data_IF_906134570299
#
_entry.id   IF_906134570299
#
_cell.length_a   1.000
_cell.length_b   1.000
_cell.length_c   1.000
_cell.angle_alpha   90.00
_cell.angle_beta   90.00
_cell.angle_gamma   90.00
#
_symmetry.space_group_name_H-M   'P 1'
#
loop_
_entity.id
_entity.type
_entity.pdbx_description
1 polymer ?
#
# COMPACT_ATOMS: atom_id res chain seq x y z
N UNK A 1 11.60 19.48 35.99
CA UNK A 1 12.56 19.94 35.10
C UNK A 1 13.31 18.53 34.78
N UNK A 2 13.34 19.00 33.63
CA UNK A 2 14.08 17.81 33.10
C UNK A 2 15.75 17.87 33.33
N UNK A 3 16.17 16.69 33.63
CA UNK A 3 17.81 16.75 34.17
C UNK A 3 18.19 17.27 32.86
N UNK A 4 18.08 17.40 31.35
CA UNK A 4 18.65 17.21 30.55
C UNK A 4 18.69 19.00 30.51
N UNK A 5 17.71 19.64 30.89
CA UNK A 5 18.04 20.63 31.16
C UNK A 5 18.86 21.40 32.38
N UNK A 6 18.63 20.99 32.80
CA UNK A 6 19.60 21.38 34.83
C UNK A 6 21.16 21.19 33.83
N UNK A 7 21.53 20.21 33.18
CA UNK A 7 22.80 19.33 32.56
C UNK A 7 22.76 20.49 31.52
N UNK A 8 22.50 21.41 30.87
CA UNK A 8 22.75 22.46 29.71
C UNK A 8 22.80 23.79 30.29
N UNK A 9 21.90 23.95 31.48
CA UNK A 9 21.89 25.33 32.59
C UNK A 9 23.56 25.10 33.02
N UNK A 10 23.83 24.52 33.59
CA UNK A 10 24.90 23.51 34.21
C UNK A 10 26.45 24.28 33.05
N UNK A 11 26.23 23.68 32.67
CA UNK A 11 27.23 23.47 30.96
C UNK A 11 27.21 24.68 30.63
N UNK A 12 25.98 25.73 30.47
CA UNK A 12 26.86 26.98 30.05
C UNK A 12 27.09 27.77 31.11
N UNK A 13 26.44 27.60 32.08
CA UNK A 13 26.60 28.43 33.81
C UNK A 13 28.44 28.25 33.75
N UNK A 14 29.20 27.18 34.00
CA UNK A 14 30.23 26.69 33.84
C UNK A 14 31.41 27.21 32.19
N UNK A 15 30.65 27.38 30.86
CA UNK A 15 31.34 28.26 29.55
C UNK A 15 31.00 29.83 30.24
N UNK A 16 30.28 30.15 30.50
CA UNK A 16 29.97 31.53 30.78
C UNK A 16 30.94 32.06 31.83
N UNK A 17 31.05 30.98 32.98
CA UNK A 17 31.99 31.40 33.79
C UNK A 17 33.90 31.76 33.89
N UNK A 18 34.28 30.47 32.77
CA UNK A 18 35.96 30.41 32.03
C UNK A 18 35.12 31.64 31.31
N UNK A 19 34.37 32.33 30.35
CA UNK A 19 34.48 32.92 29.82
C UNK A 19 34.95 34.41 30.39
N UNK A 20 34.23 34.94 31.14
CA UNK A 20 34.41 35.86 32.10
C UNK A 20 35.63 35.51 33.42
N UNK A 21 36.18 34.35 33.56
CA UNK A 21 37.30 34.06 34.36
C UNK A 21 38.62 34.68 33.64
N UNK A 22 38.59 34.47 32.17
CA UNK A 22 39.71 35.11 30.87
C UNK A 22 39.10 36.70 30.55
N UNK A 23 38.18 37.01 30.36
CA UNK A 23 38.18 38.58 30.57
C UNK A 23 38.04 39.54 31.53
N UNK A 24 37.97 39.15 33.05
CA UNK A 24 38.46 39.30 34.20
C UNK A 24 39.93 39.45 34.34
N UNK A 25 40.77 38.55 34.26
CA UNK A 25 41.98 38.50 34.01
C UNK A 25 42.52 39.18 33.27
N UNK A 26 42.26 38.66 31.68
CA UNK A 26 42.75 40.33 30.72
C UNK A 26 42.75 41.85 30.90
N UNK A 27 41.95 41.71 31.63
CA UNK A 27 41.40 43.27 32.45
C UNK A 27 42.59 43.79 34.17
N UNK A 28 42.88 42.51 34.24
CA UNK A 28 44.02 42.82 35.06
C UNK A 28 45.08 42.35 35.35
N UNK A 29 46.01 41.86 34.37
CA UNK A 29 47.14 41.26 33.97
C UNK A 29 47.84 42.50 33.47
N UNK A 30 48.89 43.15 34.03
CA UNK A 30 49.47 43.97 33.64
C UNK A 30 51.21 43.33 33.12
N UNK A 31 51.25 42.32 33.58
CA UNK A 31 52.58 41.24 33.34
C UNK A 31 52.09 40.02 34.19
N UNK A 32 51.22 38.72 32.89
CA UNK A 32 50.99 37.65 33.35
C UNK A 32 52.37 36.63 33.70
N UNK A 33 53.03 36.00 34.83
CA UNK A 33 53.97 35.04 34.89
C UNK A 33 53.90 33.98 33.82
N UNK A 34 55.14 33.71 33.23
CA UNK A 34 55.17 32.59 32.46
C UNK A 34 54.14 31.12 33.20
N UNK A 35 54.39 31.06 34.78
CA UNK A 35 53.46 29.87 35.19
C UNK A 35 51.88 30.18 35.28
N UNK A 36 51.53 31.83 35.62
CA UNK A 36 49.88 31.73 35.10
C UNK A 36 49.60 31.38 33.47
N UNK A 37 50.59 31.74 32.71
CA UNK A 37 50.32 31.24 31.18
C UNK A 37 50.12 29.44 30.97
N UNK A 38 50.88 29.37 31.27
CA UNK A 38 50.66 27.30 31.34
C UNK A 38 50.09 27.09 32.14
N UNK A 39 49.66 27.85 33.61
CA UNK A 39 48.02 27.34 34.29
C UNK A 39 46.85 27.68 33.13
N UNK A 40 46.74 28.66 32.81
CA UNK A 40 45.62 28.87 31.30
C UNK A 40 45.76 27.73 30.58
N UNK A 41 46.76 27.73 29.89
CA UNK A 41 46.88 26.69 28.02
C UNK A 41 46.70 25.44 29.13
N UNK A 42 46.89 24.76 30.35
CA UNK A 42 46.22 23.58 30.42
C UNK A 42 45.06 23.86 30.79
N UNK A 43 44.75 24.71 31.48
CA UNK A 43 43.00 24.60 31.99
C UNK A 43 41.94 24.84 30.68
N UNK A 44 42.23 25.46 29.55
CA UNK A 44 41.89 26.27 28.17
C UNK A 44 42.01 24.49 27.74
N UNK A 45 42.92 23.71 27.35
CA UNK A 45 42.83 22.65 27.14
C UNK A 45 42.49 21.72 27.82
N UNK A 46 42.21 21.27 29.20
CA UNK A 46 40.82 20.47 29.80
C UNK A 46 39.40 21.09 29.40
N UNK A 47 39.54 22.32 29.59
CA UNK A 47 37.97 23.16 29.06
C UNK A 47 37.74 22.71 27.62
N UNK A 48 38.60 22.88 26.95
CA UNK A 48 38.60 22.34 25.15
C UNK A 48 37.91 20.46 25.53
N UNK A 49 38.53 19.77 26.31
CA UNK A 49 37.99 18.35 26.07
C UNK A 49 36.84 18.20 26.36
N UNK A 50 36.80 18.96 27.63
CA UNK A 50 34.89 19.15 28.46
C UNK A 50 33.94 19.18 27.52
N UNK A 51 34.38 20.42 26.91
CA UNK A 51 33.23 21.07 25.61
C UNK A 51 32.78 20.07 24.70
N UNK A 52 34.30 19.68 24.09
CA UNK A 52 33.98 18.84 22.92
C UNK A 52 33.70 17.49 23.09
N UNK A 53 33.53 16.83 24.55
CA UNK A 53 32.93 15.92 25.34
C UNK A 53 31.14 16.22 25.08
N UNK A 54 30.95 17.20 25.89
CA UNK A 54 29.58 17.54 25.70
C UNK A 54 28.88 17.98 24.45
N UNK A 55 29.66 18.43 23.48
CA UNK A 55 28.80 18.46 22.11
C UNK A 55 28.79 17.34 21.52
N UNK A 56 29.82 16.52 21.78
CA UNK A 56 29.70 15.18 20.95
C UNK A 56 28.57 14.15 21.44
N UNK A 57 28.20 14.07 22.88
CA UNK A 57 27.23 13.79 23.59
C UNK A 57 25.93 14.11 22.99
N UNK A 58 26.23 15.39 23.15
CA UNK A 58 24.79 16.38 22.71
C UNK A 58 24.51 15.94 21.00
N UNK A 59 25.41 15.99 20.29
CA UNK A 59 25.31 15.88 18.64
C UNK A 59 24.99 14.17 18.49
N UNK A 60 25.57 13.25 19.30
CA UNK A 60 24.97 11.84 19.24
C UNK A 60 23.63 11.20 19.44
N UNK A 61 23.22 11.95 20.50
CA UNK A 61 22.07 11.86 21.21
C UNK A 61 20.77 12.31 20.05
N UNK A 62 21.05 13.46 19.51
CA UNK A 62 20.61 13.84 18.56
C UNK A 62 20.41 13.35 17.50
N UNK A 63 21.11 12.76 16.78
CA UNK A 63 21.75 11.99 15.76
C UNK A 63 20.78 10.44 15.83
N UNK A 64 21.13 10.06 17.12
CA UNK A 64 20.55 8.54 17.80
C UNK A 64 18.59 8.76 17.59
N UNK A 65 17.99 9.82 17.97
CA UNK A 65 17.16 10.01 17.86
C UNK A 65 16.41 10.46 16.54
N UNK A 66 16.76 11.14 15.60
CA UNK A 66 16.72 11.42 14.14
C UNK A 66 16.64 10.16 13.83
N UNK A 67 17.51 8.75 13.77
CA UNK A 67 17.57 7.70 13.02
C UNK A 67 17.14 6.93 13.50
N UNK A 68 16.76 7.05 15.01
CA UNK A 68 15.46 6.13 15.29
C UNK A 68 14.04 6.36 14.85
N UNK A 69 13.57 7.62 14.57
CA UNK A 69 12.82 8.03 13.71
C UNK A 69 12.76 7.37 12.61
N UNK A 70 13.65 7.91 12.08
CA UNK A 70 13.77 7.47 10.21
C UNK A 70 13.17 5.64 10.33
N UNK A 71 14.14 4.92 11.50
CA UNK A 71 13.78 3.21 11.41
C UNK A 71 12.17 2.82 11.46
N UNK A 72 11.92 3.76 12.67
CA UNK A 72 10.25 3.68 13.11
C UNK A 72 9.49 3.86 11.76
N UNK A 73 9.38 5.22 11.17
CA UNK A 73 9.07 5.41 9.91
C UNK A 73 8.81 4.25 8.94
N UNK A 74 10.36 3.80 8.82
CA UNK A 74 10.32 2.32 7.52
C UNK A 74 9.43 1.15 8.00
N UNK A 75 9.51 1.15 9.45
CA UNK A 75 9.13 0.01 9.89
C UNK A 75 7.23 0.04 10.13
N UNK A 76 6.97 1.52 10.62
CA UNK A 76 5.54 1.61 10.44
C UNK A 76 4.88 1.38 8.88
N UNK A 77 5.67 1.89 7.72
CA UNK A 77 5.36 2.04 6.65
C UNK A 77 5.16 -0.08 6.24
N UNK A 78 6.09 -0.39 6.49
CA UNK A 78 5.89 -2.29 6.19
C UNK A 78 4.59 -3.00 6.83
N UNK A 79 4.79 -2.35 8.41
CA UNK A 79 3.60 -2.77 9.11
C UNK A 79 2.45 -2.52 8.38
N UNK A 80 2.33 -1.36 8.00
CA UNK A 80 1.07 -0.68 7.06
C UNK A 80 0.53 -1.58 5.74
N UNK A 81 1.92 -1.87 5.12
CA UNK A 81 1.22 -3.04 4.02
C UNK A 81 1.24 -4.72 4.09
N UNK A 82 1.77 -4.75 5.81
CA UNK A 82 1.19 -5.87 5.94
C UNK A 82 -0.62 -6.04 6.32
N UNK A 83 -0.57 -4.77 7.15
CA UNK A 83 -2.03 -4.62 7.21
C UNK A 83 -2.91 -4.53 6.39
N UNK A 84 -2.65 -3.93 5.33
CA UNK A 84 -3.11 -3.61 3.72
C UNK A 84 -3.60 -5.62 3.05
N UNK A 85 -2.56 -6.40 3.01
CA UNK A 85 -2.42 -7.58 2.72
C UNK A 85 -3.34 -8.23 3.79
N UNK A 86 -3.23 -8.22 5.14
CA UNK A 86 -4.16 -9.13 6.08
C UNK A 86 -5.68 -8.86 5.43
N UNK A 87 -6.16 -7.23 5.10
CA UNK A 87 -7.30 -7.06 5.05
C UNK A 87 -7.82 -7.77 3.88
N UNK A 88 -6.63 -7.70 2.68
CA UNK A 88 -7.27 -8.10 1.18
C UNK A 88 -7.75 -9.71 1.81
N UNK A 89 -6.92 -10.68 2.08
CA UNK A 89 -6.56 -12.16 2.90
C UNK A 89 -7.98 -12.18 3.07
N UNK A 90 -8.47 -11.46 4.41
CA UNK A 90 -9.84 -11.16 5.55
C UNK A 90 -11.02 -11.20 4.16
N UNK A 91 -10.83 -10.03 3.07
CA UNK A 91 -11.88 -10.10 2.41
C UNK A 91 -11.92 -11.51 1.47
N UNK A 92 -11.49 -11.95 1.50
CA UNK A 92 -11.04 -13.35 0.06
C UNK A 92 -11.39 -14.64 0.86
N UNK A 93 -11.76 -14.59 2.57
CA UNK A 93 -11.86 -15.70 3.22
C UNK A 93 -13.68 -15.17 3.67
N UNK A 94 -13.94 -14.17 3.34
CA UNK A 94 -15.23 -13.63 3.81
C UNK A 94 -16.03 -13.73 2.76
N UNK A 95 -15.48 -13.78 1.60
CA UNK A 95 -16.10 -13.57 -0.05
C UNK A 95 -16.78 -15.35 0.02
N UNK A 96 -15.93 -16.05 0.13
CA UNK A 96 -15.81 -17.62 0.45
C UNK A 96 -17.29 -18.00 0.87
N UNK A 97 -16.92 -17.16 2.46
CA UNK A 97 -17.77 -17.50 3.47
C UNK A 97 -19.65 -17.40 2.90
N UNK A 98 -19.87 -16.31 2.33
CA UNK A 98 -21.03 -15.46 1.40
C UNK A 98 -21.20 -16.37 0.61
N UNK A 99 -20.60 -16.89 -0.24
CA UNK A 99 -20.96 -17.77 -1.63
C UNK A 99 -21.72 -19.53 -1.17
N UNK A 100 -21.78 -20.06 0.03
CA UNK A 100 -21.71 -21.28 0.22
C UNK A 100 -20.70 -21.94 0.17
N UNK A 101 -20.00 -21.75 -0.71
CA UNK A 101 -18.50 -22.87 -0.97
C UNK A 101 -18.18 -23.98 0.11
N UNK A 102 -18.28 -22.82 1.69
CA UNK A 102 -17.36 -23.22 2.62
C UNK A 102 -18.41 -22.32 3.98
N UNK A 103 -19.50 -22.97 3.87
CA UNK A 103 -20.68 -22.49 4.80
C UNK A 103 -20.45 -23.03 6.54
N UNK A 104 -19.58 -24.24 6.32
CA UNK A 104 -19.35 -25.09 7.99
C UNK A 104 -17.73 -25.26 8.15
N UNK A 105 -16.95 -25.43 7.00
CA UNK A 105 -15.26 -25.59 7.20
C UNK A 105 -14.63 -24.84 8.39
N UNK A 106 -14.57 -25.58 9.86
CA UNK A 106 -13.26 -25.33 10.26
C UNK A 106 -12.24 -24.75 10.17
N UNK A 107 -12.08 -25.44 8.88
CA UNK A 107 -10.64 -24.72 8.35
C UNK A 107 -10.62 -23.48 7.84
N UNK A 108 -11.60 -22.80 7.63
CA UNK A 108 -11.86 -21.34 6.61
C UNK A 108 -12.54 -20.35 8.14
N UNK A 109 -12.84 -21.52 9.30
CA UNK A 109 -12.75 -20.22 10.41
C UNK A 109 -11.65 -20.31 11.21
N UNK A 110 -10.75 -21.04 11.20
CA UNK A 110 -9.60 -21.57 11.57
C UNK A 110 -8.44 -20.42 10.97
N UNK A 111 -8.82 -20.20 9.76
CA UNK A 111 -7.88 -19.45 9.08
C UNK A 111 -8.25 -17.62 9.46
N UNK A 112 -9.66 -17.77 9.34
CA UNK A 112 -10.57 -16.16 9.44
C UNK A 112 -9.52 -15.76 11.21
N UNK A 113 -9.75 -16.78 12.00
CA UNK A 113 -9.41 -16.40 13.32
C UNK A 113 -7.58 -16.23 13.58
N UNK A 114 -7.03 -16.82 12.41
CA UNK A 114 -5.84 -16.65 12.35
C UNK A 114 -5.36 -15.06 11.80
N UNK A 115 -6.13 -14.83 10.80
CA UNK A 115 -5.67 -13.41 10.01
C UNK A 115 -6.35 -12.24 11.31
N UNK A 116 -7.26 -12.81 11.91
CA UNK A 116 -7.45 -11.23 13.28
C UNK A 116 -6.84 -11.39 13.83
N UNK A 117 -6.16 -12.68 14.78
CA UNK A 117 -5.01 -12.63 15.24
C UNK A 117 -3.63 -11.84 14.98
N UNK A 118 -3.44 -12.05 13.53
CA UNK A 118 -2.38 -11.34 12.78
C UNK A 118 -2.51 -9.72 12.64
N UNK A 119 -4.28 -9.42 12.26
CA UNK A 119 -4.48 -7.96 12.63
C UNK A 119 -4.11 -7.81 13.90
N UNK A 120 -4.77 -8.06 14.93
CA UNK A 120 -4.29 -7.76 16.14
C UNK A 120 -2.83 -7.52 16.78
N UNK A 121 -1.89 -8.21 16.31
CA UNK A 121 -0.60 -8.09 16.88
C UNK A 121 0.26 -7.24 16.13
N UNK A 122 -0.35 -7.18 14.51
CA UNK A 122 0.09 -6.07 13.46
C UNK A 122 -0.38 -4.44 14.40
N UNK A 123 -1.67 -4.25 14.63
CA UNK A 123 -1.98 -2.98 15.31
C UNK A 123 -1.06 -3.19 16.99
N UNK A 124 -1.08 -4.07 17.77
CA UNK A 124 0.08 -4.22 18.21
C UNK A 124 1.12 -3.21 18.02
N UNK A 125 1.85 -4.43 17.08
CA UNK A 125 3.20 -3.40 16.65
C UNK A 125 3.07 -2.15 16.31
N UNK A 126 1.90 -1.52 16.10
CA UNK A 126 2.10 0.09 15.20
C UNK A 126 1.86 0.57 17.17
N UNK A 127 1.49 0.32 18.20
CA UNK A 127 1.14 0.99 18.98
C UNK A 127 2.33 0.91 20.08
N UNK A 128 3.40 0.15 19.80
CA UNK A 128 4.56 0.05 20.30
C UNK A 128 5.57 0.76 19.16
N UNK A 129 5.33 1.60 18.02
CA UNK A 129 6.06 2.37 17.61
C UNK A 129 5.79 3.96 17.73
N UNK A 130 4.58 4.21 18.66
CA UNK A 130 3.42 5.14 18.89
C UNK A 130 4.44 5.97 20.20
N UNK A 131 5.32 5.63 20.92
CA UNK A 131 6.23 6.32 21.33
C UNK A 131 7.61 7.20 20.80
N UNK A 132 7.67 6.52 19.53
CA UNK A 132 8.81 7.07 19.06
C UNK A 132 8.01 8.38 17.72
N UNK A 133 6.94 7.75 17.25
CA UNK A 133 6.23 8.38 16.22
C UNK A 133 4.82 8.38 15.85
N UNK A 134 4.00 9.16 17.34
CA UNK A 134 2.92 8.88 17.34
C UNK A 134 2.24 9.84 17.06
N UNK A 135 2.80 11.46 16.60
CA UNK A 135 2.30 11.96 15.95
C UNK A 135 2.16 11.79 14.12
N UNK A 136 2.48 11.15 13.81
CA UNK A 136 2.63 10.69 12.62
C UNK A 136 1.58 9.80 12.12
N UNK A 137 1.61 8.45 13.47
CA UNK A 137 0.68 7.51 13.71
C UNK A 137 -1.16 8.11 13.78
N UNK A 138 -0.79 9.46 14.60
CA UNK A 138 -2.35 9.77 14.44
C UNK A 138 -2.92 10.93 13.44
N UNK A 139 -1.47 11.54 12.82
CA UNK A 139 -2.13 12.34 11.68
C UNK A 139 -2.63 11.03 10.36
N UNK A 140 -1.70 10.28 9.87
CA UNK A 140 -2.04 9.02 9.26
C UNK A 140 -3.38 8.66 9.54
N UNK A 141 -3.85 8.08 11.17
CA UNK A 141 -5.27 7.60 11.13
C UNK A 141 -6.05 8.64 10.76
N UNK A 142 -6.20 10.17 11.15
CA UNK A 142 -7.21 10.61 10.97
C UNK A 142 -7.57 11.23 9.41
N UNK A 143 -6.28 11.09 8.75
CA UNK A 143 -6.44 11.17 6.64
C UNK A 143 -7.60 10.13 6.59
N UNK A 144 -6.99 8.43 7.10
CA UNK A 144 -7.81 7.62 6.71
C UNK A 144 -9.04 7.72 7.48
N UNK A 145 -9.96 8.70 8.62
CA UNK A 145 -11.08 8.42 8.69
C UNK A 145 -11.51 9.60 7.69
N UNK A 146 -10.71 10.78 8.04
CA UNK A 146 -11.52 11.59 7.06
C UNK A 146 -11.71 11.27 5.50
N UNK A 147 -11.38 10.41 4.75
CA UNK A 147 -11.24 9.48 3.85
C UNK A 147 -12.36 8.18 4.03
N UNK A 148 -12.37 7.69 4.67
CA UNK A 148 -14.08 6.95 4.95
C UNK A 148 -14.95 8.14 4.63
N UNK A 149 -14.75 9.24 5.80
CA UNK A 149 -16.13 10.01 5.46
C UNK A 149 -16.23 10.46 4.38
N UNK A 150 -15.43 10.61 3.49
CA UNK A 150 -15.49 11.05 2.23
C UNK A 150 -16.23 10.02 1.18
N UNK A 151 -15.74 8.73 1.68
CA UNK A 151 -16.23 7.26 0.91
C UNK A 151 -17.47 7.49 0.96
N UNK A 152 -18.33 7.27 2.27
CA UNK A 152 -19.60 7.32 2.83
C UNK A 152 -20.32 8.49 2.74
N UNK A 153 -20.33 9.65 2.00
CA UNK A 153 -20.58 11.15 1.15
C UNK A 153 -21.21 10.42 0.07
N UNK A 154 -20.51 9.74 -1.04
CA UNK A 154 -20.52 9.98 -2.33
C UNK A 154 -21.52 8.97 -3.22
N UNK A 155 -22.61 8.03 -2.33
CA UNK A 155 -23.89 7.61 -2.91
C UNK A 155 -24.89 7.33 -2.22
N UNK A 156 -24.67 7.17 -1.04
CA UNK A 156 -25.92 5.94 -0.30
C UNK A 156 -26.29 6.68 0.89
N UNK A 157 -25.78 7.86 1.66
CA UNK A 157 -25.84 8.29 2.79
C UNK A 157 -26.50 9.93 2.66
N UNK A 158 -26.33 10.25 1.45
CA UNK A 158 -26.91 11.53 1.13
C UNK A 158 -28.65 11.66 2.10
N UNK A 159 -28.97 11.01 1.15
CA UNK A 159 -30.82 10.68 1.63
C UNK A 159 -31.07 10.13 2.66
N UNK A 160 -29.89 9.59 3.71
CA UNK A 160 -30.47 9.23 4.76
C UNK A 160 -30.14 9.88 6.25
N UNK A 161 -29.13 10.72 5.81
CA UNK A 161 -28.42 12.15 6.48
C UNK A 161 -29.21 13.06 6.85
N UNK A 162 -29.70 13.32 5.26
CA UNK A 162 -30.74 14.32 5.08
C UNK A 162 -32.23 14.64 6.28
N UNK A 163 -32.27 13.15 6.55
CA UNK A 163 -33.50 12.86 7.17
C UNK A 163 -32.86 13.22 8.75
N UNK A 164 -31.17 13.15 9.15
CA UNK A 164 -31.39 12.93 10.63
C UNK A 164 -30.80 14.63 11.18
N UNK A 165 -30.97 15.73 10.83
CA UNK A 165 -30.25 16.76 10.14
C UNK A 165 -29.33 16.94 11.24
N UNK A 166 -28.47 16.04 10.47
CA UNK A 166 -26.63 16.31 11.14
C UNK A 166 -26.39 17.30 10.22
N UNK A 167 -26.92 18.92 10.72
CA UNK A 167 -25.87 19.71 10.05
C UNK A 167 -24.39 20.18 10.53
N UNK A 168 -23.33 19.37 10.67
CA UNK A 168 -22.57 19.68 10.40
C UNK A 168 -21.95 19.98 9.11
N UNK A 169 -21.25 20.95 8.80
CA UNK A 169 -20.81 21.33 7.31
C UNK A 169 -20.15 21.13 6.73
N UNK A 170 -20.31 19.67 5.83
CA UNK A 170 -19.35 18.93 4.98
C UNK A 170 -19.18 19.55 3.73
N UNK A 171 -18.53 20.87 4.30
CA UNK A 171 -18.06 21.89 3.47
C UNK A 171 -16.44 21.11 3.30
N UNK A 172 -16.18 20.84 1.98
CA UNK A 172 -14.89 20.06 1.31
C UNK A 172 -13.95 19.65 2.50
N UNK A 173 -14.00 18.56 2.42
CA UNK A 173 -12.76 17.48 3.69
C UNK A 173 -11.39 18.02 2.74
N UNK A 174 -11.30 18.23 1.78
CA UNK A 174 -10.10 17.98 0.96
C UNK A 174 -9.10 19.04 1.05
N UNK A 175 -8.94 19.97 1.54
CA UNK A 175 -8.19 21.12 2.30
C UNK A 175 -7.46 20.93 3.64
N UNK A 176 -8.33 19.86 4.25
CA UNK A 176 -7.69 19.09 6.00
C UNK A 176 -7.05 17.72 5.49
N UNK A 177 -7.31 17.21 4.45
CA UNK A 177 -6.94 16.08 4.31
C UNK A 177 -5.09 16.91 3.61
N UNK A 178 -5.35 18.21 2.88
CA UNK A 178 -4.05 18.34 2.29
C UNK A 178 -3.23 18.68 3.33
N UNK A 179 -3.45 19.48 4.30
CA UNK A 179 -3.29 20.73 5.32
C UNK A 179 -2.31 19.17 6.40
N UNK A 180 -3.47 18.35 6.43
CA UNK A 180 -2.78 16.81 7.33
C UNK A 180 -1.74 16.00 6.75
N UNK A 181 -1.50 16.00 5.41
CA UNK A 181 -0.77 15.41 4.26
C UNK A 181 0.55 15.79 4.23
N UNK A 182 0.57 17.77 4.36
CA UNK A 182 1.63 18.25 4.08
C UNK A 182 2.66 18.40 5.63
N UNK A 183 2.04 17.77 6.84
CA UNK A 183 2.70 18.13 8.05
C UNK A 183 2.84 16.17 8.14
N UNK A 184 2.69 15.38 7.27
CA UNK A 184 3.69 14.42 7.40
C UNK A 184 4.62 14.47 6.64
N UNK A 185 6.18 13.58 7.33
CA UNK A 185 7.52 13.60 6.62
C UNK A 185 7.55 12.94 5.11
N UNK A 186 8.24 13.23 4.27
CA UNK A 186 7.87 13.31 2.94
C UNK A 186 7.99 11.29 3.00
N UNK A 187 8.62 10.81 3.85
CA UNK A 187 8.79 9.15 3.38
C UNK A 187 7.12 8.52 3.96
N UNK A 188 6.53 9.28 4.45
CA UNK A 188 4.79 9.18 4.83
C UNK A 188 3.91 10.16 4.64
N UNK A 189 4.53 10.65 3.42
CA UNK A 189 3.42 11.25 2.45
C UNK A 189 3.09 10.22 1.85
N UNK A 190 2.51 9.95 1.66
CA UNK A 190 1.31 8.51 0.72
C UNK A 190 1.25 9.02 -0.27
N UNK A 191 2.59 9.13 -1.66
CA UNK A 191 2.09 9.30 -2.79
C UNK A 191 0.96 8.69 -3.21
N UNK A 192 0.78 7.69 -2.82
CA UNK A 192 0.38 6.41 -3.46
C UNK A 192 -2.08 6.72 -3.54
N UNK A 193 -2.27 6.93 -2.88
CA UNK A 193 -3.70 6.92 -3.20
C UNK A 193 -4.77 7.88 -3.34
N UNK A 194 -4.10 9.66 -4.24
CA UNK A 194 -4.45 10.41 -4.82
C UNK A 194 -4.27 9.64 -6.49
N UNK A 195 -3.54 8.86 -6.63
CA UNK A 195 -3.23 8.55 -7.99
C UNK A 195 -4.05 7.07 -8.15
N UNK A 196 -3.93 6.17 -7.33
CA UNK A 196 -4.87 4.86 -7.33
C UNK A 196 -6.19 5.42 -7.60
N UNK A 197 -6.55 6.32 -6.87
CA UNK A 197 -8.32 6.56 -6.78
C UNK A 197 -8.35 7.01 -8.04
N UNK A 198 -8.05 7.95 -8.81
CA UNK A 198 -7.96 8.09 -10.19
C UNK A 198 -6.86 7.66 -11.42
N UNK A 199 -6.47 6.69 -10.82
CA UNK A 199 -6.00 5.50 -11.93
C UNK A 199 -7.17 4.24 -12.07
N UNK A 200 -7.85 3.87 -10.90
CA UNK A 200 -8.78 3.26 -10.95
C UNK A 200 -10.34 3.42 -11.32
N UNK A 201 -10.62 4.97 -11.29
CA UNK A 201 -11.66 5.70 -11.72
C UNK A 201 -12.06 5.76 -13.22
N UNK A 202 -10.17 5.74 -14.02
CA UNK A 202 -9.72 6.07 -15.71
C UNK A 202 -9.92 4.38 -15.72
N UNK A 203 -9.27 3.42 -15.13
CA UNK A 203 -9.31 2.00 -15.76
C UNK A 203 -10.85 2.04 -15.92
N UNK A 204 -12.35 1.92 -15.23
CA UNK A 204 -13.40 2.38 -15.32
C UNK A 204 -14.04 3.02 -16.11
N UNK A 205 -13.50 3.50 -16.76
CA UNK A 205 -13.80 4.67 -17.77
C UNK A 205 -13.41 3.89 -19.27
N UNK A 206 -12.26 3.16 -19.13
CA UNK A 206 -11.83 1.68 -20.06
C UNK A 206 -12.52 0.99 -20.33
N UNK A 207 -12.87 0.09 -19.24
CA UNK A 207 -13.71 -0.98 -19.39
C UNK A 207 -14.99 -0.30 -20.20
N UNK A 208 -15.73 0.67 -19.40
CA UNK A 208 -17.10 0.65 -20.15
C UNK A 208 -16.93 1.50 -21.65
N UNK A 209 -16.25 1.87 -21.62
CA UNK A 209 -15.87 2.69 -23.13
C UNK A 209 -15.55 1.31 -24.48
N UNK A 210 -14.92 0.29 -23.77
CA UNK A 210 -14.57 -0.70 -24.69
C UNK A 210 -15.75 -1.39 -24.75
N UNK A 211 -16.27 -1.64 -23.22
CA UNK A 211 -17.60 -2.59 -23.35
C UNK A 211 -18.88 -1.77 -24.70
N UNK A 212 -19.01 -0.20 -23.87
CA UNK A 212 -19.95 0.67 -24.83
C UNK A 212 -19.53 0.69 -26.36
N UNK A 213 -18.61 0.55 -26.94
CA UNK A 213 -18.24 0.96 -28.41
C UNK A 213 -18.13 -0.51 -29.19
N UNK A 214 -17.90 -1.62 -28.54
CA UNK A 214 -18.04 -3.34 -29.23
C UNK A 214 -18.89 -3.95 -28.80
N UNK A 215 -20.58 -3.60 -27.54
CA UNK A 215 -21.32 -4.66 -27.18
C UNK A 215 -20.63 -5.61 -26.51
N UNK A 216 -19.54 -5.26 -26.12
CA UNK A 216 -18.34 -6.88 -25.57
C UNK A 216 -17.34 -6.32 -25.48
N UNK A 217 -16.59 -7.09 -24.33
CA UNK A 217 -15.09 -6.76 -23.75
C UNK A 217 -14.13 -7.99 -24.41
N UNK A 218 -13.33 -7.45 -25.31
CA UNK A 218 -12.00 -8.84 -25.42
C UNK A 218 -11.27 -8.60 -24.75
N UNK A 219 -11.21 -9.89 -24.93
CA UNK A 219 -9.69 -9.79 -23.14
C UNK A 219 -8.43 -11.05 -24.46
N UNK A 220 -7.42 -10.60 -24.30
CA UNK A 220 -6.47 -11.91 -25.13
C UNK A 220 -5.97 -12.48 -23.95
N UNK A 221 -5.56 -13.79 -24.49
CA UNK A 221 -4.74 -14.79 -23.65
C UNK A 221 -3.54 -15.58 -24.27
N UNK A 222 -2.64 -15.74 -23.37
CA UNK A 222 -1.56 -16.20 -24.27
C UNK A 222 -1.53 -17.90 -23.36
N UNK A 223 -1.06 -18.87 -24.07
CA UNK A 223 -0.53 -20.24 -23.53
C UNK A 223 1.37 -20.14 -23.44
N UNK A 224 1.87 -20.64 -22.84
CA UNK A 224 3.51 -20.93 -22.35
C UNK A 224 3.40 -22.39 -22.02
N UNK A 225 4.93 -22.66 -23.00
CA UNK A 225 4.51 -24.31 -22.45
C UNK A 225 5.58 -25.05 -21.08
N UNK A 226 5.90 -24.01 -20.66
CA UNK A 226 6.76 -24.07 -19.37
C UNK A 226 6.06 -24.29 -17.87
N UNK A 227 4.66 -23.34 -18.31
CA UNK A 227 3.73 -23.26 -17.28
C UNK A 227 3.13 -24.61 -17.05
N UNK A 228 2.34 -24.51 -15.62
CA UNK A 228 1.22 -25.53 -15.54
C UNK A 228 -0.19 -25.65 -16.70
N UNK A 229 0.24 -25.81 -17.84
CA UNK A 229 -0.89 -25.71 -18.57
C UNK A 229 -1.69 -27.21 -19.06
N UNK A 230 -2.74 -27.51 -18.71
CA UNK A 230 -3.32 -28.68 -18.81
C UNK A 230 -3.32 -29.30 -20.33
N UNK A 231 -3.34 -28.44 -21.13
CA UNK A 231 -3.59 -28.13 -22.83
C UNK A 231 -3.30 -27.41 -23.60
N UNK A 232 -3.10 -27.74 -24.87
CA UNK A 232 -2.51 -26.76 -25.85
C UNK A 232 -3.99 -25.98 -26.35
N UNK A 233 -3.61 -24.75 -27.09
CA UNK A 233 -4.91 -24.25 -27.98
C UNK A 233 -5.28 -24.53 -29.58
N UNK A 234 -4.38 -25.55 -29.55
CA UNK A 234 -4.87 -26.63 -31.02
C UNK A 234 -5.50 -26.76 -31.34
N UNK A 235 -6.47 -27.84 -29.87
CA UNK A 235 -7.42 -28.50 -29.81
C UNK A 235 -8.58 -27.61 -29.73
N UNK A 236 -8.80 -26.26 -30.13
CA UNK A 236 -9.90 -25.24 -29.34
C UNK A 236 -10.04 -24.88 -31.14
N UNK A 237 -11.56 -24.29 -31.22
CA UNK A 237 -11.95 -23.88 -32.06
C UNK A 237 -12.88 -22.49 -31.72
N UNK A 238 -12.79 -21.52 -32.91
CA UNK A 238 -13.54 -20.17 -32.98
C UNK A 238 -15.20 -20.59 -32.71
N UNK A 239 -15.99 -19.68 -31.66
CA UNK A 239 -16.84 -20.12 -31.33
C UNK A 239 -17.05 -21.05 -30.48
N UNK A 240 -16.09 -21.79 -30.16
CA UNK A 240 -16.30 -22.61 -28.29
C UNK A 240 -16.16 -21.64 -27.51
N UNK A 241 -16.92 -22.64 -25.78
CA UNK A 241 -17.41 -21.74 -25.00
C UNK A 241 -15.89 -21.41 -23.93
N UNK A 242 -14.94 -21.25 -23.61
CA UNK A 242 -14.17 -20.68 -22.30
C UNK A 242 -14.54 -20.37 -21.14
N UNK A 243 -14.13 -20.73 -20.06
CA UNK A 243 -14.54 -19.87 -18.51
C UNK A 243 -13.49 -19.31 -18.02
N UNK A 244 -13.86 -18.00 -17.64
CA UNK A 244 -12.75 -17.45 -16.47
C UNK A 244 -13.04 -17.79 -15.38
N UNK A 245 -11.74 -17.79 -14.67
CA UNK A 245 -12.03 -17.75 -13.07
C UNK A 245 -10.11 -17.48 -12.86
N UNK A 246 -9.85 -16.56 -11.25
CA UNK A 246 -8.41 -16.16 -10.67
C UNK A 246 -7.78 -18.20 -10.45
N UNK A 247 -6.89 -17.91 -11.02
CA UNK A 247 -6.01 -19.38 -10.81
C UNK A 247 -4.59 -18.70 -10.63
N UNK A 248 -3.71 -19.76 -10.61
CA UNK A 248 -2.03 -20.06 -9.74
C UNK A 248 -1.51 -19.88 -10.88
N UNK A 249 -0.23 -19.62 -11.57
CA UNK A 249 0.67 -19.90 -12.40
C UNK A 249 1.63 -19.96 -11.51
N UNK A 250 3.25 -20.61 -12.23
CA UNK A 250 4.51 -21.23 -11.05
C UNK A 250 4.89 -19.66 -11.06
N UNK A 251 4.85 -18.63 -11.63
CA UNK A 251 5.45 -17.16 -11.82
C UNK A 251 4.41 -16.56 -11.11
N UNK A 252 2.69 -16.65 -11.30
CA UNK A 252 1.80 -15.37 -11.17
C UNK A 252 0.75 -15.44 -10.71
N UNK A 253 0.99 -15.41 -9.03
CA UNK A 253 -0.93 -15.93 -7.96
C UNK A 253 -1.45 -14.82 -8.80
N UNK A 254 -2.87 -15.06 -8.33
CA UNK A 254 -3.99 -14.30 -9.06
C UNK A 254 -4.36 -14.17 -10.12
N UNK A 255 -3.98 -15.19 -11.02
CA UNK A 255 -3.82 -14.44 -12.51
C UNK A 255 -5.43 -15.19 -12.90
N UNK A 256 -5.93 -13.91 -13.73
CA UNK A 256 -7.12 -14.54 -14.50
C UNK A 256 -6.83 -15.40 -15.83
N UNK A 257 -6.87 -16.72 -15.52
CA UNK A 257 -7.37 -17.81 -16.28
C UNK A 257 -8.14 -18.35 -17.03
N UNK A 258 -8.14 -18.72 -18.63
CA UNK A 258 -8.93 -19.52 -18.91
C UNK A 258 -9.15 -21.11 -19.46
N UNK A 259 -10.25 -21.77 -18.63
CA UNK A 259 -10.31 -22.91 -18.89
C UNK A 259 -11.68 -23.66 -19.57
N UNK A 260 -11.04 -24.96 -20.12
CA UNK A 260 -12.41 -25.80 -20.66
C UNK A 260 -13.47 -26.09 -20.04
N UNK A 261 -14.76 -26.72 -20.27
CA UNK A 261 -15.49 -27.20 -19.67
C UNK A 261 -14.85 -28.80 -18.66
N UNK A 262 -14.06 -29.07 -19.21
CA UNK A 262 -13.79 -30.33 -18.41
C UNK A 262 -12.32 -30.07 -17.42
N UNK A 263 -12.40 -28.56 -16.63
CA UNK A 263 -11.74 -27.73 -16.06
C UNK A 263 -10.44 -27.78 -16.26
N UNK A 264 -9.51 -27.73 -17.66
CA UNK A 264 -8.31 -27.50 -18.13
C UNK A 264 -8.16 -26.34 -17.89
N UNK A 265 -6.95 -25.70 -17.40
CA UNK A 265 -6.24 -24.35 -17.74
C UNK A 265 -5.41 -24.20 -18.77
N UNK A 266 -5.66 -23.34 -19.56
CA UNK A 266 -5.14 -23.05 -21.59
C UNK A 266 -4.76 -21.82 -21.59
N UNK A 267 -5.12 -20.89 -21.05
CA UNK A 267 -4.34 -19.37 -20.95
C UNK A 267 -4.60 -18.57 -20.25
N UNK A 268 -3.32 -17.36 -19.92
CA UNK A 268 -3.35 -16.62 -19.30
C UNK A 268 -4.19 -15.41 -19.77
N UNK A 269 -5.12 -14.59 -19.15
CA UNK A 269 -5.51 -13.15 -19.84
C UNK A 269 -4.53 -12.22 -19.45
N UNK A 270 -4.23 -11.41 -20.95
CA UNK A 270 -3.69 -10.25 -20.29
C UNK A 270 -3.91 -9.41 -19.93
N UNK A 271 -3.37 -8.37 -19.23
CA UNK A 271 -3.84 -7.02 -18.49
C UNK A 271 -4.20 -5.87 -19.59
N UNK A 272 -5.39 -5.59 -19.91
CA UNK A 272 -5.43 -4.66 -21.05
C UNK A 272 -5.38 -3.30 -20.66
N UNK A 273 -4.90 -2.90 -19.40
CA UNK A 273 -4.72 -1.62 -18.78
C UNK A 273 -3.42 -1.05 -19.10
N UNK A 274 -2.43 -2.05 -19.32
CA UNK A 274 -1.30 -1.75 -19.98
C UNK A 274 -1.13 -1.23 -20.95
N UNK A 275 -1.48 -1.69 -21.89
CA UNK A 275 -1.46 -0.20 -23.45
C UNK A 275 -2.20 1.02 -23.02
N UNK A 276 -3.26 1.51 -21.71
CA UNK A 276 -3.83 2.58 -21.55
C UNK A 276 -3.28 3.54 -21.18
N UNK A 277 -2.23 3.68 -20.50
CA UNK A 277 -1.44 4.81 -19.58
C UNK A 277 -1.94 4.99 -18.24
N UNK A 278 -2.98 4.01 -17.59
CA UNK A 278 -3.12 3.90 -16.75
C UNK A 278 -2.51 3.03 -15.61
N UNK A 279 -1.31 2.33 -16.22
CA UNK A 279 -0.10 1.66 -15.68
C UNK A 279 -0.87 0.90 -14.15
N UNK A 280 -1.85 -0.24 -14.37
CA UNK A 280 -2.97 -0.70 -12.96
C UNK A 280 -2.14 -2.24 -12.87
N UNK A 281 -1.86 -2.74 -11.49
CA UNK A 281 -1.07 -3.92 -11.93
C UNK A 281 -1.98 -5.24 -11.71
N UNK A 282 -1.46 -6.28 -11.92
CA UNK A 282 -2.20 -6.94 -12.72
C UNK A 282 -3.49 -7.74 -11.16
N UNK A 283 -3.43 -7.62 -10.36
CA UNK A 283 -3.93 -8.24 -9.44
C UNK A 283 -4.96 -7.10 -9.06
N UNK A 284 -5.24 -5.39 -9.34
CA UNK A 284 -5.75 -4.72 -9.83
C UNK A 284 -7.11 -5.08 -10.84
N UNK A 285 -6.23 -5.19 -11.70
CA UNK A 285 -7.00 -5.35 -13.31
C UNK A 285 -8.06 -6.47 -12.87
N UNK A 286 -8.01 -7.64 -12.12
CA UNK A 286 -9.06 -9.09 -11.95
C UNK A 286 -9.89 -8.24 -10.85
N UNK A 287 -9.37 -7.71 -9.94
CA UNK A 287 -9.74 -6.77 -8.80
C UNK A 287 -11.16 -5.95 -9.35
N UNK A 288 -10.72 -5.05 -10.16
CA UNK A 288 -11.55 -4.32 -11.44
C UNK A 288 -12.67 -4.73 -11.93
N UNK A 289 -12.66 -6.38 -12.87
CA UNK A 289 -13.34 -6.79 -13.42
C UNK A 289 -13.98 -7.51 -12.90
N UNK A 290 -13.48 -7.96 -11.30
CA UNK A 290 -15.09 -8.83 -10.35
C UNK A 290 -15.98 -7.38 -10.02
N UNK A 291 -15.40 -6.57 -9.43
CA UNK A 291 -15.87 -5.28 -8.92
C UNK A 291 -16.94 -4.80 -9.39
N UNK A 292 -16.62 -4.35 -10.79
CA UNK A 292 -17.11 -3.52 -12.14
C UNK A 292 -18.29 -3.67 -12.53
N UNK A 293 -17.55 -5.36 -13.01
CA UNK A 293 -18.50 -6.06 -13.79
C UNK A 293 -19.47 -6.93 -13.12
N UNK A 294 -19.47 -6.97 -11.62
CA UNK A 294 -19.91 -7.88 -10.98
C UNK A 294 -19.57 -9.67 -11.03
N UNK A 295 -18.72 -9.88 -11.56
CA UNK A 295 -18.22 -11.20 -11.73
C UNK A 295 -17.64 -12.28 -10.78
N UNK A 296 -18.53 -13.31 -10.80
CA UNK A 296 -17.44 -13.72 -9.66
C UNK A 296 -16.41 -15.08 -10.52
N UNK A 297 -15.27 -14.70 -10.31
CA UNK A 297 -13.86 -15.45 -10.68
C UNK A 297 -13.41 -16.31 -10.30
N UNK A 298 -14.22 -16.68 -9.00
CA UNK A 298 -13.98 -18.05 -8.05
C UNK A 298 -13.90 -19.12 -8.67
N UNK A 299 -12.56 -19.71 -9.12
CA UNK A 299 -12.95 -20.90 -10.01
C UNK A 299 -14.08 -22.32 -8.85
N UNK A 300 -13.88 -22.95 -9.86
CA UNK A 300 -15.58 -23.72 -9.90
C UNK A 300 -15.60 -25.13 -8.57
N UNK A 301 -14.05 -25.07 -8.74
CA UNK A 301 -13.22 -26.06 -7.23
C UNK A 301 -13.77 -25.49 -6.32
N UNK A 302 -14.09 -24.03 -6.00
CA UNK A 302 -14.49 -23.21 -4.74
C UNK A 302 -15.75 -23.06 -4.52
N UNK A 303 -16.58 -23.62 -5.16
CA UNK A 303 -17.79 -22.87 -5.71
C UNK A 303 -18.20 -21.91 -6.27
N UNK A 304 -17.22 -21.77 -6.99
CA UNK A 304 -18.10 -20.21 -7.44
C UNK A 304 -18.05 -20.51 -9.01
N UNK A 305 -18.66 -19.19 -9.44
CA UNK A 305 -19.57 -19.65 -10.84
C UNK A 305 -18.86 -19.18 -12.07
N UNK A 306 -18.30 -20.41 -13.10
CA UNK A 306 -17.55 -20.13 -13.92
C UNK A 306 -18.10 -18.70 -15.09
N UNK A 307 -17.60 -17.71 -15.11
CA UNK A 307 -17.87 -17.03 -15.80
C UNK A 307 -17.25 -17.19 -17.87
N UNK A 308 -18.60 -17.30 -18.39
CA UNK A 308 -18.17 -18.09 -19.87
C UNK A 308 -17.74 -17.31 -20.62
N UNK A 309 -17.17 -17.51 -22.03
CA UNK A 309 -16.52 -16.66 -22.85
C UNK A 309 -16.12 -17.20 -24.09
N UNK A 310 -16.45 -16.33 -25.20
CA UNK A 310 -16.72 -17.11 -26.63
C UNK A 310 -15.21 -17.25 -26.99
N UNK A 311 -14.61 -18.07 -27.56
CA UNK A 311 -13.00 -17.72 -28.73
C UNK A 311 -13.76 -17.19 -30.08
N UNK A 312 -12.82 -16.00 -30.16
CA UNK A 312 -12.85 -14.99 -31.11
C UNK A 312 -12.21 -15.30 -32.14
N UNK A 313 -10.67 -15.22 -31.44
CA UNK A 313 -9.83 -15.40 -32.41
C UNK A 313 -8.86 -16.78 -31.98
N UNK A 314 -7.78 -17.59 -32.52
CA UNK A 314 -6.67 -18.12 -32.34
C UNK A 314 -5.34 -17.88 -33.29
N UNK A 315 -4.13 -17.54 -32.31
CA UNK A 315 -3.07 -17.25 -32.99
C UNK A 315 -1.71 -18.01 -33.02
N UNK A 316 -1.62 -18.61 -33.45
CA UNK A 316 -0.34 -19.04 -33.57
C UNK A 316 1.32 -18.45 -34.12
N UNK A 317 2.43 -18.27 -33.19
CA UNK A 317 3.56 -17.41 -33.74
C UNK A 317 4.28 -18.57 -33.41
N UNK A 318 5.19 -18.70 -34.66
CA UNK A 318 6.27 -19.63 -34.01
C UNK A 318 7.83 -18.85 -34.34
N UNK A 319 8.50 -18.70 -33.39
CA UNK A 319 10.02 -17.58 -33.25
C UNK A 319 11.00 -18.11 -34.08
N UNK A 320 12.30 -18.24 -34.06
CA UNK A 320 13.18 -18.25 -34.84
C UNK A 320 14.12 -19.54 -34.48
N UNK A 321 13.58 -19.26 -32.98
CA UNK A 321 14.65 -20.30 -32.15
C UNK A 321 13.77 -21.34 -31.75
N UNK A 322 12.74 -21.47 -32.79
CA UNK A 322 11.99 -22.63 -32.48
C UNK A 322 10.93 -22.35 -31.11
N UNK A 323 10.72 -21.54 -30.42
CA UNK A 323 9.45 -21.12 -29.62
C UNK A 323 8.32 -21.07 -30.50
N UNK A 324 7.21 -21.63 -29.66
CA UNK A 324 5.83 -21.21 -30.24
C UNK A 324 5.06 -20.82 -29.19
N UNK A 325 4.50 -19.67 -29.50
CA UNK A 325 3.68 -19.10 -28.59
C UNK A 325 2.22 -19.08 -29.30
N UNK A 326 0.91 -18.88 -28.30
CA UNK A 326 0.09 -19.56 -28.47
C UNK A 326 -0.93 -18.57 -28.03
N UNK A 327 -1.98 -17.67 -28.87
CA UNK A 327 -2.71 -16.49 -28.32
C UNK A 327 -4.12 -16.96 -28.38
N UNK A 328 -5.05 -16.77 -27.61
CA UNK A 328 -6.28 -16.88 -27.74
C UNK A 328 -7.27 -15.39 -27.29
N UNK A 329 -7.94 -15.17 -27.99
CA UNK A 329 -8.83 -13.81 -28.03
C UNK A 329 -10.13 -14.46 -27.65
N UNK A 330 -10.18 -13.85 -26.40
CA UNK A 330 -12.11 -14.45 -25.79
C UNK A 330 -12.89 -13.25 -25.77
N UNK A 331 -14.08 -13.04 -25.87
CA UNK A 331 -15.29 -12.28 -25.92
C UNK A 331 -16.12 -12.20 -24.88
N UNK A 332 -16.22 -11.29 -24.08
CA UNK A 332 -17.10 -11.57 -22.78
C UNK A 332 -17.89 -10.79 -23.17
N UNK A 333 -19.37 -11.18 -23.91
CA UNK A 333 -20.86 -10.72 -23.73
C UNK A 333 -21.36 -9.80 -22.96
N UNK A 334 -21.78 -8.31 -23.43
CA UNK A 334 -22.75 -7.56 -22.11
C UNK A 334 -23.67 -8.42 -21.65
N UNK A 335 -24.63 -9.02 -22.73
CA UNK A 335 -25.60 -9.95 -22.11
C UNK A 335 -25.45 -11.19 -21.20
N UNK A 336 -24.05 -11.40 -20.92
CA UNK A 336 -23.41 -12.71 -20.26
C UNK A 336 -23.17 -12.12 -18.50
N UNK A 337 -23.31 -10.54 -18.52
CA UNK A 337 -22.75 -9.91 -17.19
C UNK A 337 -23.97 -9.71 -16.61
N UNK A 338 -24.06 -9.71 -15.44
CA UNK A 338 -25.65 -9.38 -14.83
C UNK A 338 -26.00 -8.32 -14.36
N UNK A 339 -25.16 -7.40 -14.23
CA UNK A 339 -25.32 -5.62 -14.30
C UNK A 339 -26.32 -5.02 -15.51
N UNK A 340 -25.96 -5.98 -16.59
CA UNK A 340 -26.92 -5.31 -18.00
C UNK A 340 -27.51 -4.75 -17.51
N UNK A 341 -28.18 -3.29 -17.49
CA UNK A 341 -29.25 -2.37 -17.26
C UNK A 341 -29.34 -2.24 -18.74
N UNK A 342 -30.80 -2.78 -19.01
CA UNK A 342 -31.20 -2.14 -19.84
C UNK A 342 -31.95 -0.78 -20.41
#
# INVERSE_FOLDING_TARGET
MDSNRLKFIAALACAFAVVFLLILQVATAENATKTETALFATLQFVFSIAVSWILTVLSSEKSFRESQKKFAIAAFRRIKEIERALGRAQRLVLSQKGQGAISNSSSAQAVMISLISAQDAVNSSVADWGDVIGDEIHITKEIEKLRSLRKTSDKFERDYLDNLRITEDVTDISPKINELKDALPPSLKLDEDAEDETRFERAIEVLDNELQKKNALELEGFWESDDTFAADLRGLKKGETLYLARGFTSGRPNSLLAYTKENKWIAVITNIFIDHEVNIGYDEFVDILESHLSLDLTPPQFGGKPVPVVIKDLRFIKYDDGEERQYVTVVLHQSTLPNAKH
#
